data_IF_022519770813
#
_entry.id   IF_022519770813
#
_cell.length_a   1.000
_cell.length_b   1.000
_cell.length_c   1.000
_cell.angle_alpha   90.00
_cell.angle_beta   90.00
_cell.angle_gamma   90.00
#
_symmetry.space_group_name_H-M   'P 1'
#
loop_
_entity.id
_entity.type
_entity.pdbx_description
1 polymer ?
#
# COMPACT_ATOMS: atom_id res chain seq x y z
N UNK A 1 -16.94 14.89 8.01
CA UNK A 1 -18.40 14.16 8.97
C UNK A 1 -17.28 13.50 9.71
N UNK A 2 -17.99 12.94 11.09
CA UNK A 2 -16.95 11.96 11.67
C UNK A 2 -17.37 10.37 10.62
N UNK A 3 -18.48 10.59 10.28
CA UNK A 3 -19.17 8.81 9.47
C UNK A 3 -17.81 8.52 8.63
N UNK A 4 -17.11 9.60 7.56
CA UNK A 4 -16.62 9.76 6.99
C UNK A 4 -14.98 9.22 7.73
N UNK A 5 -15.20 9.99 8.57
CA UNK A 5 -13.46 10.11 9.30
C UNK A 5 -13.19 8.62 10.00
N UNK A 6 -14.08 8.17 10.73
CA UNK A 6 -14.30 6.59 11.19
C UNK A 6 -14.09 5.61 10.18
N UNK A 7 -15.05 5.49 9.08
CA UNK A 7 -14.75 4.81 7.88
C UNK A 7 -13.94 4.55 7.49
N UNK A 8 -13.34 6.17 7.13
CA UNK A 8 -11.40 6.10 6.58
C UNK A 8 -10.48 5.17 7.45
N UNK A 9 -10.39 5.76 8.14
CA UNK A 9 -9.06 5.36 9.69
C UNK A 9 -9.45 4.27 9.69
N UNK A 10 -10.94 3.36 10.26
CA UNK A 10 -10.70 1.82 10.29
C UNK A 10 -10.56 1.28 9.34
N UNK A 11 -11.07 1.66 7.96
CA UNK A 11 -11.02 0.67 6.93
C UNK A 11 -9.44 1.00 6.02
N UNK A 12 -8.31 2.60 6.17
CA UNK A 12 -7.75 2.39 5.59
C UNK A 12 -6.50 1.52 6.89
N UNK A 13 -6.82 1.46 7.71
CA UNK A 13 -5.68 0.50 9.16
C UNK A 13 -5.88 -1.09 8.15
N UNK A 14 -7.03 -1.46 7.93
CA UNK A 14 -6.93 -2.61 6.70
C UNK A 14 -6.70 -3.54 5.84
N UNK A 15 -7.40 -2.16 4.72
CA UNK A 15 -7.04 -2.35 3.14
C UNK A 15 -6.25 -1.77 2.82
N UNK A 16 -6.34 -0.55 3.44
CA UNK A 16 -5.46 0.58 2.79
C UNK A 16 -3.93 0.85 2.82
N UNK A 17 -2.86 -0.43 3.07
CA UNK A 17 -1.85 -0.37 3.74
C UNK A 17 -0.72 -0.22 2.34
N UNK A 18 -0.68 1.02 1.98
CA UNK A 18 -0.29 1.39 0.38
C UNK A 18 1.66 0.88 1.53
N UNK A 19 1.95 1.65 2.29
CA UNK A 19 3.45 1.48 2.98
C UNK A 19 3.80 -0.21 3.66
N UNK A 20 3.04 -0.92 3.77
CA UNK A 20 3.26 -2.23 4.26
C UNK A 20 3.01 -3.12 2.70
N UNK A 21 1.36 -3.42 2.32
CA UNK A 21 1.65 -4.12 1.02
C UNK A 21 2.34 -3.22 -0.12
N UNK A 22 2.22 -2.36 -0.50
CA UNK A 22 3.08 -2.09 -1.70
C UNK A 22 4.49 -1.65 -1.54
N UNK A 23 4.95 -0.58 -0.89
CA UNK A 23 6.37 0.01 -0.62
C UNK A 23 7.52 -0.99 -0.33
N UNK A 24 6.91 -1.77 0.92
CA UNK A 24 7.97 -2.42 1.82
C UNK A 24 8.39 -4.07 0.80
N UNK A 25 7.23 -4.47 0.11
CA UNK A 25 8.03 -5.77 -0.42
C UNK A 25 8.57 -5.36 -2.01
N UNK A 26 8.26 -4.27 -2.70
CA UNK A 26 8.81 -3.21 -3.65
C UNK A 26 10.50 -2.94 -3.05
N UNK A 27 10.49 -2.47 -2.00
CA UNK A 27 12.01 -1.96 -1.72
C UNK A 27 12.49 -2.82 -1.15
N UNK A 28 11.80 -3.80 -0.68
CA UNK A 28 13.18 -5.43 -0.76
C UNK A 28 13.49 -6.31 -2.12
N UNK A 29 12.59 -6.68 -2.91
CA UNK A 29 12.58 -6.63 -4.29
C UNK A 29 13.71 -5.67 -4.91
N UNK A 30 13.94 -4.29 -4.81
CA UNK A 30 14.80 -4.03 -5.84
C UNK A 30 16.18 -3.79 -4.76
N UNK A 31 16.18 -4.11 -3.67
CA UNK A 31 17.42 -4.06 -2.18
C UNK A 31 17.77 -5.53 -2.90
N UNK A 32 17.15 -6.30 -3.27
CA UNK A 32 18.07 -7.86 -3.67
C UNK A 32 18.66 -8.15 -5.04
N UNK A 33 17.77 -7.69 -5.86
CA UNK A 33 17.79 -7.87 -7.34
C UNK A 33 19.31 -7.63 -7.59
N UNK A 34 20.32 -6.70 -7.17
CA UNK A 34 21.26 -6.89 -7.75
C UNK A 34 22.63 -7.81 -7.22
N UNK A 35 22.39 -8.54 -5.75
CA UNK A 35 23.06 -9.59 -5.35
C UNK A 35 22.89 -10.98 -5.62
N UNK A 36 21.94 -10.66 -6.73
CA UNK A 36 21.29 -12.00 -7.87
C UNK A 36 21.67 -12.24 -8.99
N UNK A 37 22.17 -10.43 -9.39
CA UNK A 37 22.80 -10.28 -10.99
C UNK A 37 21.85 -9.32 -11.42
N UNK A 38 20.11 -9.30 -10.86
CA UNK A 38 19.37 -8.59 -11.55
C UNK A 38 19.35 -7.49 -11.56
N UNK A 39 19.18 -6.45 -13.17
CA UNK A 39 19.27 -5.21 -13.03
C UNK A 39 17.92 -4.93 -12.36
N UNK A 40 17.79 -3.97 -10.80
CA UNK A 40 16.30 -3.54 -10.51
C UNK A 40 15.91 -2.06 -11.47
N UNK A 41 16.83 -1.42 -12.25
CA UNK A 41 16.41 -0.59 -13.42
C UNK A 41 15.62 -1.04 -14.35
N UNK A 42 15.86 -2.16 -14.58
CA UNK A 42 15.43 -2.98 -15.70
C UNK A 42 13.71 -2.76 -16.59
N UNK A 43 13.15 -2.34 -17.21
CA UNK A 43 11.96 -2.19 -17.33
C UNK A 43 11.19 -3.75 -17.33
N UNK A 44 11.10 -4.58 -17.35
CA UNK A 44 10.46 -5.46 -17.88
C UNK A 44 10.61 -6.02 -15.78
N UNK A 45 11.42 -6.10 -15.44
CA UNK A 45 11.78 -6.05 -13.92
C UNK A 45 10.20 -5.52 -12.70
N UNK A 46 10.98 -4.10 -13.08
CA UNK A 46 10.17 -2.58 -12.79
C UNK A 46 8.09 -3.04 -13.00
N UNK A 47 8.14 -3.58 -14.47
CA UNK A 47 6.60 -3.70 -14.77
C UNK A 47 6.18 -4.76 -14.40
N UNK A 48 6.90 -5.83 -14.24
CA UNK A 48 6.57 -7.49 -13.07
C UNK A 48 6.44 -7.15 -11.92
N UNK A 49 7.49 -6.45 -11.10
CA UNK A 49 7.24 -5.69 -9.74
C UNK A 49 5.60 -4.96 -9.56
N UNK A 50 5.71 -4.37 -10.15
CA UNK A 50 4.58 -3.43 -10.20
C UNK A 50 3.36 -4.28 -9.95
N UNK A 51 3.14 -5.32 -10.99
CA UNK A 51 1.94 -6.08 -11.65
C UNK A 51 2.01 -7.34 -10.04
N UNK A 52 2.99 -7.78 -9.75
CA UNK A 52 2.79 -8.92 -8.55
C UNK A 52 2.49 -7.80 -7.72
N UNK A 53 2.83 -6.99 -7.02
CA UNK A 53 2.70 -5.77 -6.13
C UNK A 53 1.04 -5.62 -5.97
N UNK A 54 0.77 -5.52 -6.73
CA UNK A 54 -0.90 -4.81 -6.95
C UNK A 54 -1.71 -6.11 -6.91
N UNK A 55 -1.26 -6.93 -7.63
CA UNK A 55 -2.52 -8.29 -7.32
C UNK A 55 -2.14 -8.87 -5.70
N UNK A 56 -0.58 -8.46 -5.29
CA UNK A 56 -0.56 -9.11 -4.19
C UNK A 56 -0.95 -8.59 -2.98
N UNK A 57 -1.15 -7.00 -3.07
CA UNK A 57 -2.11 -6.21 -2.01
C UNK A 57 -3.51 -6.37 -1.67
N UNK A 58 -4.45 -6.96 -2.78
CA UNK A 58 -5.39 -7.45 -2.20
C UNK A 58 -5.52 -8.69 -1.14
N UNK A 59 -4.59 -9.91 -1.50
CA UNK A 59 -4.66 -10.99 -0.84
C UNK A 59 -3.95 -10.45 0.74
N UNK A 60 -2.97 -9.08 1.21
CA UNK A 60 -2.43 -8.94 2.56
C UNK A 60 -3.65 -8.11 3.42
N UNK A 61 -4.80 -7.66 2.43
CA UNK A 61 -6.24 -6.73 3.12
C UNK A 61 -6.27 -7.78 4.21
N UNK A 62 -6.68 -6.97 5.54
CA UNK A 62 -7.14 -7.61 7.04
C UNK A 62 -6.31 -8.94 7.38
N UNK A 63 -4.85 -8.97 7.05
CA UNK A 63 -4.24 -10.25 7.87
C UNK A 63 -3.35 -9.28 8.67
N UNK A 64 -2.65 -9.65 9.75
CA UNK A 64 -1.73 -9.47 10.84
C UNK A 64 -0.26 -9.76 10.77
N UNK A 65 0.40 -8.46 10.29
CA UNK A 65 1.14 -8.63 10.00
C UNK A 65 1.64 -8.41 8.32
N UNK A 66 1.13 -7.41 8.14
CA UNK A 66 0.99 -7.09 6.54
C UNK A 66 1.88 -6.90 5.72
N UNK A 67 2.99 -6.52 6.30
CA UNK A 67 4.75 -5.93 5.65
C UNK A 67 5.24 -7.53 5.33
N UNK A 68 5.51 -8.65 6.46
CA UNK A 68 5.73 -9.36 6.33
C UNK A 68 5.13 -10.31 5.39
N UNK A 69 3.63 -10.55 5.85
CA UNK A 69 2.99 -11.22 4.51
C UNK A 69 3.56 -10.79 2.65
N UNK A 70 3.21 -9.44 2.69
CA UNK A 70 3.05 -8.38 1.41
C UNK A 70 5.04 -9.58 0.94
N UNK A 71 5.84 -9.64 1.85
CA UNK A 71 7.51 -9.62 1.48
C UNK A 71 7.19 -11.51 1.39
N UNK A 72 6.58 -12.24 1.73
CA UNK A 72 6.15 -13.53 1.52
C UNK A 72 5.98 -13.98 0.57
N UNK A 73 4.83 -13.24 -0.01
CA UNK A 73 4.28 -13.00 -1.15
C UNK A 73 4.87 -12.96 -2.52
N UNK A 74 5.62 -11.51 -2.32
CA UNK A 74 6.18 -11.01 -3.83
C UNK A 74 7.37 -11.57 -3.53
N UNK A 75 8.47 -11.94 -3.05
CA UNK A 75 9.73 -11.96 -3.28
C UNK A 75 9.83 -13.48 -3.61
N UNK A 76 9.11 -14.67 -3.36
CA UNK A 76 9.03 -15.88 -4.40
C UNK A 76 8.37 -15.45 -5.12
N UNK A 77 7.10 -15.03 -5.86
CA UNK A 77 6.53 -14.76 -6.91
C UNK A 77 7.28 -13.82 -8.03
N UNK A 78 8.51 -13.11 -7.59
CA UNK A 78 9.37 -12.65 -8.52
C UNK A 78 10.78 -13.47 -8.77
N UNK A 79 11.19 -14.87 -8.02
CA UNK A 79 11.61 -15.58 -8.16
C UNK A 79 13.16 -15.23 -7.23
N UNK A 80 12.67 -14.13 -5.99
CA UNK A 80 13.64 -13.68 -5.22
C UNK A 80 13.47 -14.58 -3.66
N UNK A 81 14.75 -14.51 -3.05
CA UNK A 81 15.09 -14.69 -1.61
C UNK A 81 14.33 -14.39 -0.61
N UNK A 82 13.09 -14.88 0.26
CA UNK A 82 12.98 -14.44 1.26
C UNK A 82 13.84 -13.94 2.60
N UNK A 83 14.83 -14.93 2.49
CA UNK A 83 15.61 -14.72 3.61
C UNK A 83 16.40 -13.41 4.00
N UNK A 84 16.10 -12.71 3.01
CA UNK A 84 16.55 -11.30 2.80
C UNK A 84 16.22 -10.34 3.94
N UNK A 85 14.65 -10.96 4.33
CA UNK A 85 14.02 -10.14 5.26
C UNK A 85 14.58 -10.09 7.02
N UNK A 86 15.21 -11.11 6.75
CA UNK A 86 16.16 -11.47 8.09
C UNK A 86 17.69 -10.62 8.06
N UNK A 87 17.88 -9.90 7.13
CA UNK A 87 18.99 -9.38 7.02
C UNK A 87 18.44 -7.70 6.97
N UNK A 88 17.16 -7.42 7.00
CA UNK A 88 17.20 -6.25 7.82
C UNK A 88 16.44 -6.04 8.63
N UNK A 89 16.61 -6.97 9.83
CA UNK A 89 16.16 -7.07 11.16
C UNK A 89 16.29 -6.05 11.97
N UNK A 90 17.69 -5.74 11.84
CA UNK A 90 18.47 -4.66 12.43
C UNK A 90 17.99 -2.80 12.09
N UNK A 91 17.05 -2.60 11.40
CA UNK A 91 16.55 -1.43 10.93
C UNK A 91 15.14 -1.30 10.49
N UNK A 92 14.38 -2.81 10.36
CA UNK A 92 13.13 -2.64 10.61
C UNK A 92 12.24 -1.96 11.79
N UNK A 93 12.94 -1.58 13.00
CA UNK A 93 12.03 -0.55 13.73
C UNK A 93 11.68 0.68 12.99
N UNK A 94 12.48 1.41 12.44
CA UNK A 94 12.89 2.22 11.76
C UNK A 94 11.69 2.09 10.62
N UNK A 95 12.46 1.22 9.85
CA UNK A 95 11.28 1.04 8.17
C UNK A 95 9.29 1.14 8.98
N UNK A 96 9.12 0.14 9.62
CA UNK A 96 8.30 0.10 10.79
C UNK A 96 7.19 1.67 10.88
N UNK A 97 8.05 2.71 11.68
CA UNK A 97 7.74 3.67 11.51
C UNK A 97 7.10 4.67 10.30
N UNK A 98 8.29 4.36 9.65
CA UNK A 98 7.66 4.91 8.34
C UNK A 98 7.04 4.71 7.45
N UNK A 99 6.77 3.21 7.51
CA UNK A 99 5.59 2.10 6.50
C UNK A 99 4.26 2.76 7.59
N UNK A 100 4.00 2.61 8.76
CA UNK A 100 3.14 3.24 9.48
C UNK A 100 2.68 4.69 9.58
N UNK A 101 3.46 5.21 9.28
CA UNK A 101 3.24 7.25 9.25
C UNK A 101 2.14 7.15 8.21
N UNK A 102 3.20 6.47 7.16
CA UNK A 102 2.00 6.55 5.70
C UNK A 102 1.18 5.97 5.41
N UNK A 103 1.01 4.76 5.84
CA UNK A 103 -0.68 4.30 6.07
C UNK A 103 -1.90 5.30 6.59
N UNK A 104 -1.20 5.60 7.91
CA UNK A 104 -2.29 6.40 8.83
C UNK A 104 -2.25 7.93 7.59
N UNK A 105 -1.12 8.25 6.80
CA UNK A 105 -1.20 9.54 6.29
C UNK A 105 -2.40 9.48 5.13
N UNK A 106 -2.18 8.18 4.36
CA UNK A 106 -2.91 7.73 2.93
C UNK A 106 -4.57 7.45 3.33
N UNK A 107 -4.97 6.98 4.84
CA UNK A 107 -6.26 7.15 5.79
C UNK A 107 -6.85 8.09 5.30
N UNK A 108 -6.31 9.13 6.28
CA UNK A 108 -6.37 10.50 6.60
C UNK A 108 -7.00 11.41 4.43
N UNK A 109 -6.11 10.82 3.52
CA UNK A 109 -5.89 11.54 2.54
C UNK A 109 -7.26 10.89 1.95
N UNK A 110 -7.31 9.74 1.60
CA UNK A 110 -8.84 8.78 1.15
C UNK A 110 -9.62 9.52 2.00
N UNK A 111 -9.96 10.19 3.54
CA UNK A 111 -11.02 10.39 3.96
C UNK A 111 -11.44 12.29 3.71
N UNK A 112 -10.45 12.67 3.71
CA UNK A 112 -10.77 14.25 3.38
C UNK A 112 -10.96 14.64 1.72
N UNK A 113 -10.57 13.16 0.68
CA UNK A 113 -10.91 13.16 -0.72
C UNK A 113 -12.33 12.97 -0.77
N UNK A 114 -12.53 11.95 -0.31
CA UNK A 114 -14.11 11.22 -0.32
C UNK A 114 -15.03 12.44 0.21
N UNK A 115 -14.66 12.95 1.32
CA UNK A 115 -15.42 14.12 1.87
C UNK A 115 -15.29 15.23 1.06
N UNK A 116 -14.70 15.53 0.21
CA UNK A 116 -14.87 16.66 -0.92
C UNK A 116 -15.88 16.33 -1.90
N UNK A 117 -15.34 14.82 -2.57
CA UNK A 117 -16.33 14.12 -3.39
C UNK A 117 -17.94 14.25 -3.22
N UNK A 118 -17.95 13.38 -2.09
CA UNK A 118 -19.22 13.55 -1.72
C UNK A 118 -20.40 14.95 -1.53
N UNK A 119 -19.28 15.87 -0.68
CA UNK A 119 -19.99 16.98 -0.72
C UNK A 119 -20.47 18.00 -2.17
N UNK A 120 -19.97 17.85 -3.26
CA UNK A 120 -19.58 18.13 -4.31
C UNK A 120 -20.81 17.34 -5.60
N UNK A 121 -21.30 16.24 -4.94
CA UNK A 121 -22.21 15.49 -5.71
C UNK A 121 -23.50 16.01 -4.79
N UNK A 122 -23.48 16.18 -3.71
CA UNK A 122 -24.46 16.42 -2.71
C UNK A 122 -25.34 17.93 -3.68
N UNK A 123 -24.20 18.96 -3.80
CA UNK A 123 -24.73 20.57 -4.24
C UNK A 123 -24.89 20.26 -5.72
N UNK A 124 -24.26 19.20 -6.66
CA UNK A 124 -24.80 18.95 -8.11
C UNK A 124 -26.09 18.60 -7.80
N UNK A 125 -26.39 16.90 -7.15
CA UNK A 125 -27.75 16.95 -7.17
C UNK A 125 -28.87 17.68 -6.47
N UNK A 126 -28.58 18.77 -5.90
CA UNK A 126 -29.44 19.75 -5.11
C UNK A 126 -29.65 20.60 -6.42
N UNK A 127 -28.74 21.48 -7.51
CA UNK A 127 -28.80 21.97 -8.39
C UNK A 127 -29.73 21.40 -9.83
N UNK A 128 -29.93 20.31 -9.71
CA UNK A 128 -30.46 19.51 -10.72
C UNK A 128 -31.70 19.17 -10.12
N UNK A 129 -32.29 18.92 -8.70
CA UNK A 129 -33.56 19.52 -8.31
C UNK A 129 -34.08 20.45 -8.28
N UNK A 130 -33.64 21.69 -8.18
CA UNK A 130 -34.14 23.02 -8.20
C UNK A 130 -34.53 23.35 -9.82
N UNK A 131 -33.65 22.85 -10.70
CA UNK A 131 -34.09 22.94 -12.44
C UNK A 131 -35.33 22.36 -12.99
N UNK A 132 -35.47 21.16 -12.26
CA UNK A 132 -36.46 20.57 -12.52
C UNK A 132 -38.27 21.34 -12.21
#
# INVERSE_FOLDING_TARGET
>A
PPAIANLSASFGATIGQNGCAGIYPAMLAVMVAPTMGINPLDVNFILSLIAIITISSFGIAGVGGGATFAALIVLPAMGLPVTIAALLISIEPLIDMARTALNVSGSMTAGTIASRVLKSSEAETALEETKA
#
